data_IF_263619146782
#
_entry.id   IF_263619146782
#
_cell.length_a   1.000
_cell.length_b   1.000
_cell.length_c   1.000
_cell.angle_alpha   90.00
_cell.angle_beta   90.00
_cell.angle_gamma   90.00
#
_symmetry.space_group_name_H-M   'P 1'
#
loop_
_entity.id
_entity.type
_entity.pdbx_description
1 polymer ?
#
# COMPACT_ATOMS: atom_id res chain seq x y z
N UNK A 1 14.97 -17.55 -6.84
CA UNK A 1 14.30 -17.92 -5.80
C UNK A 1 12.42 -17.08 -6.13
N UNK A 2 12.51 -16.01 -5.80
CA UNK A 2 11.06 -15.08 -6.20
C UNK A 2 10.98 -14.99 -8.00
N UNK A 3 11.82 -14.72 -8.56
CA UNK A 3 11.64 -14.85 -10.16
C UNK A 3 11.44 -16.03 -10.74
N UNK A 4 11.48 -17.28 -9.94
CA UNK A 4 11.28 -18.08 -10.73
C UNK A 4 9.99 -18.97 -10.44
N UNK A 5 9.19 -18.39 -9.27
CA UNK A 5 7.99 -18.62 -8.63
C UNK A 5 6.75 -18.25 -8.88
N UNK A 6 7.16 -16.60 -9.53
CA UNK A 6 6.41 -15.84 -9.91
C UNK A 6 6.20 -16.41 -11.30
N UNK A 7 7.10 -16.70 -12.01
CA UNK A 7 6.96 -17.14 -13.62
C UNK A 7 5.98 -18.65 -13.98
N UNK A 8 5.77 -19.29 -12.77
CA UNK A 8 5.18 -20.76 -12.60
C UNK A 8 3.88 -20.87 -11.76
N UNK A 9 3.40 -19.94 -11.06
CA UNK A 9 2.15 -19.96 -10.70
C UNK A 9 1.11 -19.00 -10.96
N UNK A 10 1.06 -18.33 -12.06
CA UNK A 10 0.01 -17.38 -12.63
C UNK A 10 -0.34 -16.40 -11.01
N UNK A 11 0.65 -15.85 -10.20
CA UNK A 11 0.05 -15.44 -9.40
C UNK A 11 -0.08 -13.23 -9.57
N UNK A 12 -0.93 -12.98 -9.16
CA UNK A 12 -1.12 -11.63 -9.31
C UNK A 12 -0.02 -10.50 -8.70
N UNK A 13 -0.30 -9.10 -9.43
CA UNK A 13 0.60 -8.39 -9.02
C UNK A 13 0.75 -8.14 -7.63
N UNK A 14 0.14 -8.51 -6.23
CA UNK A 14 -0.16 -8.44 -4.95
C UNK A 14 0.38 -10.04 -4.27
N UNK A 15 0.39 -10.63 -5.25
CA UNK A 15 0.53 -12.03 -4.49
C UNK A 15 2.50 -12.16 -4.38
N UNK A 16 3.11 -11.59 -5.93
CA UNK A 16 4.39 -11.52 -6.07
C UNK A 16 5.15 -10.21 -5.08
N UNK A 17 4.61 -9.13 -4.69
CA UNK A 17 5.19 -8.41 -3.71
C UNK A 17 5.32 -9.11 -2.30
N UNK A 18 3.68 -9.75 -1.80
CA UNK A 18 3.58 -10.39 -0.73
C UNK A 18 5.10 -11.55 -0.33
N UNK A 19 5.00 -12.09 -1.37
CA UNK A 19 5.68 -13.51 -1.81
C UNK A 19 7.18 -13.02 -1.56
N UNK A 20 7.49 -11.87 -2.43
CA UNK A 20 8.98 -11.12 -2.63
C UNK A 20 9.13 -10.85 -0.99
N UNK A 21 8.44 -10.65 0.44
CA UNK A 21 8.75 -9.72 1.19
C UNK A 21 8.83 -11.24 2.01
N UNK A 22 8.32 -12.22 1.90
CA UNK A 22 8.13 -13.38 3.03
C UNK A 22 9.51 -14.12 2.81
N UNK A 23 9.53 -13.96 1.52
CA UNK A 23 11.27 -14.61 1.10
C UNK A 23 12.27 -14.14 1.73
N UNK A 24 12.27 -12.60 1.45
CA UNK A 24 13.17 -12.00 2.09
C UNK A 24 13.52 -12.02 4.00
N UNK A 25 12.04 -11.97 4.62
CA UNK A 25 11.93 -12.95 5.73
C UNK A 25 12.26 -13.74 6.15
N UNK A 26 13.10 -14.31 5.11
CA UNK A 26 13.78 -15.92 5.45
C UNK A 26 12.48 -17.18 4.97
N UNK A 27 11.53 -17.09 4.96
CA UNK A 27 10.31 -18.23 5.01
C UNK A 27 10.61 -18.76 3.64
N UNK A 28 10.05 -20.22 3.84
CA UNK A 28 10.31 -21.33 2.46
C UNK A 28 9.25 -21.30 1.99
N UNK A 29 9.64 -21.91 0.55
CA UNK A 29 8.48 -21.45 -0.46
C UNK A 29 7.04 -22.30 -0.14
N UNK A 30 6.86 -23.85 0.60
CA UNK A 30 5.74 -23.94 1.07
C UNK A 30 5.27 -22.69 2.27
N UNK A 31 5.40 -22.54 3.30
CA UNK A 31 5.23 -21.12 3.51
C UNK A 31 4.83 -20.53 3.17
N UNK A 32 5.34 -19.94 2.29
CA UNK A 32 4.78 -18.26 1.31
C UNK A 32 3.42 -19.09 0.23
N UNK A 33 3.32 -20.17 -0.42
CA UNK A 33 2.21 -20.84 -0.48
C UNK A 33 1.21 -21.11 0.38
N UNK A 34 1.16 -21.75 1.44
CA UNK A 34 0.19 -21.82 2.73
C UNK A 34 -0.35 -20.74 2.83
N UNK A 35 0.32 -19.50 3.09
CA UNK A 35 0.01 -18.24 3.65
C UNK A 35 -0.91 -18.03 2.55
N UNK A 36 0.07 -17.32 1.44
CA UNK A 36 -1.34 -16.94 0.37
C UNK A 36 -2.39 -17.76 -0.05
N UNK A 37 -2.67 -19.01 0.07
CA UNK A 37 -3.50 -19.84 -0.06
C UNK A 37 -4.66 -19.54 0.78
N UNK A 38 -4.56 -19.21 2.21
CA UNK A 38 -4.93 -18.94 3.23
C UNK A 38 -5.97 -17.80 3.85
N UNK A 39 -4.90 -16.88 2.97
CA UNK A 39 -5.78 -15.68 3.23
C UNK A 39 -6.32 -14.92 2.10
N UNK A 40 -6.60 -15.39 1.10
CA UNK A 40 -7.46 -15.32 -0.25
C UNK A 40 -7.09 -13.67 -0.58
N UNK A 41 -7.35 -13.84 -2.12
CA UNK A 41 -6.82 -12.48 -3.09
C UNK A 41 -7.32 -11.24 -2.69
N UNK A 42 -8.59 -11.09 -1.78
CA UNK A 42 -8.88 -9.54 -0.87
C UNK A 42 -8.26 -9.18 0.11
N UNK A 43 -7.99 -10.51 1.13
CA UNK A 43 -6.71 -10.02 1.97
C UNK A 43 -5.42 -9.59 1.90
N UNK A 44 -4.94 -9.86 0.45
CA UNK A 44 -3.78 -9.83 -0.03
C UNK A 44 -3.59 -8.06 -0.43
N UNK A 45 -4.41 -8.17 -1.28
CA UNK A 45 -5.04 -6.66 -1.81
C UNK A 45 -5.16 -5.51 -0.58
N UNK A 46 -6.05 -5.98 0.10
CA UNK A 46 -5.89 -5.25 1.68
C UNK A 46 -5.12 -5.03 2.34
N UNK A 47 -3.94 -5.89 2.58
CA UNK A 47 -2.41 -5.66 3.28
C UNK A 47 -1.72 -5.07 2.87
N UNK A 48 -1.42 -5.10 1.12
CA UNK A 48 -0.81 -4.42 0.15
C UNK A 48 -0.94 -2.58 0.67
N UNK A 49 -2.53 -2.73 0.37
CA UNK A 49 -2.98 -1.79 0.32
C UNK A 49 -2.85 -0.80 1.88
N UNK A 50 -2.82 -1.42 2.68
CA UNK A 50 -2.74 -1.17 4.34
C UNK A 50 -1.05 -0.23 4.20
N UNK A 51 -0.30 -1.55 3.58
CA UNK A 51 1.14 -0.97 4.19
C UNK A 51 1.54 0.10 3.07
N UNK A 52 1.17 -0.11 1.95
CA UNK A 52 1.42 1.16 0.86
C UNK A 52 0.78 2.36 1.02
N UNK A 53 -0.24 2.78 1.55
CA UNK A 53 -1.07 3.62 2.25
C UNK A 53 -1.08 4.33 3.73
N UNK A 54 -0.32 3.17 4.64
CA UNK A 54 -0.07 3.92 5.75
C UNK A 54 0.96 4.88 6.00
N UNK A 55 1.86 5.29 4.77
CA UNK A 55 2.30 6.38 5.20
C UNK A 55 2.00 7.58 4.46
N UNK A 56 1.15 7.24 3.23
CA UNK A 56 0.30 8.31 3.06
C UNK A 56 -0.82 8.96 4.30
N UNK A 57 -1.51 8.42 4.46
CA UNK A 57 -1.92 8.33 5.96
C UNK A 57 -1.62 8.94 7.07
N UNK A 58 -0.03 8.21 7.60
CA UNK A 58 0.41 8.94 8.68
C UNK A 58 0.97 10.34 8.46
N UNK A 59 1.89 10.59 6.64
CA UNK A 59 1.58 11.75 6.69
C UNK A 59 0.49 12.99 6.70
N UNK A 60 -0.53 12.54 6.22
CA UNK A 60 -2.40 13.58 6.65
C UNK A 60 -2.19 13.80 7.69
N UNK A 61 -2.12 12.39 8.59
CA UNK A 61 -2.22 12.89 10.31
C UNK A 61 -1.61 14.15 10.63
N UNK A 62 0.06 13.87 10.71
CA UNK A 62 0.83 14.76 10.30
C UNK A 62 0.91 16.35 10.17
N UNK A 63 0.63 16.27 8.92
CA UNK A 63 0.16 17.99 8.03
C UNK A 63 -1.15 18.27 8.98
N UNK A 64 -2.24 18.03 8.98
CA UNK A 64 -3.30 17.66 9.80
C UNK A 64 -3.35 18.43 11.17
N UNK A 65 -2.43 17.45 11.75
CA UNK A 65 -2.09 17.83 13.53
C UNK A 65 -1.51 19.38 13.65
N UNK A 66 -0.08 19.32 12.66
CA UNK A 66 0.36 20.45 12.30
C UNK A 66 -0.23 21.83 12.06
N UNK A 67 -1.55 21.84 11.55
CA UNK A 67 -2.25 22.61 10.94
C UNK A 67 -2.90 23.07 12.20
N UNK A 68 -3.79 22.37 12.65
CA UNK A 68 -4.44 22.41 13.86
C UNK A 68 -3.59 23.01 15.18
N UNK A 69 -2.53 23.32 15.12
CA UNK A 69 -1.56 23.60 16.65
C UNK A 69 -1.32 24.68 16.37
N UNK A 70 -1.69 25.28 15.43
CA UNK A 70 -1.52 26.37 14.93
C UNK A 70 -0.02 27.59 14.55
N UNK A 71 0.91 26.09 14.88
CA UNK A 71 2.25 26.51 14.07
C UNK A 71 2.57 26.90 13.39
N UNK A 72 1.78 27.47 12.58
CA UNK A 72 2.38 27.43 11.00
C UNK A 72 1.90 29.20 10.86
N UNK A 73 2.55 30.11 9.94
CA UNK A 73 2.08 31.62 9.63
C UNK A 73 0.96 30.83 8.21
N UNK A 74 0.07 32.13 7.82
CA UNK A 74 -0.97 31.89 7.09
C UNK A 74 -0.58 31.60 6.19
N UNK A 75 0.59 31.34 5.46
CA UNK A 75 1.08 31.18 4.06
C UNK A 75 1.47 29.88 3.95
N UNK A 76 2.26 28.93 5.20
CA UNK A 76 2.26 27.85 5.34
C UNK A 76 1.37 26.82 5.55
N UNK A 77 -0.22 27.43 6.22
CA UNK A 77 -1.29 26.49 6.52
C UNK A 77 -1.69 26.50 5.28
N UNK A 78 -1.73 27.91 4.43
CA UNK A 78 -2.65 27.22 2.87
C UNK A 78 -1.43 26.42 2.13
N UNK A 79 -0.09 26.02 2.11
CA UNK A 79 0.17 25.41 1.83
C UNK A 79 0.17 23.93 1.99
N UNK A 80 0.15 24.08 3.26
CA UNK A 80 0.24 22.33 3.76
C UNK A 80 -1.46 21.52 3.56
N UNK A 81 -2.40 22.78 3.67
CA UNK A 81 -3.66 22.56 3.26
C UNK A 81 -3.83 22.20 1.73
N UNK A 82 -3.33 22.88 0.99
CA UNK A 82 -3.16 21.95 -0.71
C UNK A 82 -2.33 20.40 -0.11
N UNK A 83 -1.32 20.62 0.10
CA UNK A 83 -0.77 19.00 0.45
C UNK A 83 -1.45 18.08 1.28
N UNK A 84 -2.40 18.54 2.04
CA UNK A 84 -3.41 17.60 2.90
C UNK A 84 -4.26 17.17 1.41
N UNK A 85 -4.44 18.22 0.89
CA UNK A 85 -5.81 17.59 -0.05
C UNK A 85 -5.68 17.03 -1.13
N UNK A 86 -4.15 16.98 -1.60
CA UNK A 86 -3.44 15.85 -2.60
C UNK A 86 -2.99 15.04 -2.40
N UNK A 87 -2.87 14.58 -0.90
CA UNK A 87 -2.47 13.48 -0.31
C UNK A 87 -3.37 12.64 -0.13
N UNK A 88 -4.73 13.60 0.40
CA UNK A 88 -6.51 12.69 0.60
C UNK A 88 -6.96 12.38 -0.77
N UNK A 89 -6.53 12.82 -2.03
CA UNK A 89 -7.18 12.43 -3.26
C UNK A 89 -6.47 11.33 -4.06
N UNK A 90 -4.52 11.33 -3.45
CA UNK A 90 -3.97 9.88 -4.42
C UNK A 90 -4.39 8.91 -2.89
N UNK A 91 -4.30 9.25 -1.71
CA UNK A 91 -5.11 8.08 -0.87
C UNK A 91 -7.07 7.85 -1.07
N UNK A 92 -7.48 8.53 -1.82
CA UNK A 92 -8.95 7.78 -2.54
C UNK A 92 -8.70 7.74 -3.71
N UNK A 93 -7.76 7.65 -5.20
CA UNK A 93 -7.63 7.43 -5.80
C UNK A 93 -7.39 5.69 -5.79
N UNK A 94 -6.30 5.50 -4.67
CA UNK A 94 -6.11 4.29 -4.34
C UNK A 94 -6.86 3.56 -3.71
N UNK A 95 -7.61 4.01 -3.09
CA UNK A 95 -8.90 3.44 -2.31
C UNK A 95 -9.69 2.73 -3.87
N UNK A 96 -10.45 3.87 -4.62
CA UNK A 96 -11.33 3.30 -5.65
C UNK A 96 -10.44 2.76 -6.93
N UNK A 97 -9.51 2.85 -7.18
CA UNK A 97 -8.76 2.13 -8.13
C UNK A 97 -7.94 0.66 -7.70
N UNK A 98 -8.25 0.45 -6.70
CA UNK A 98 -6.83 -0.15 -6.24
C UNK A 98 -5.65 -0.07 -6.76
N UNK A 99 -4.36 -1.02 -6.47
CA UNK A 99 -3.42 -0.35 -7.26
C UNK A 99 -3.04 -0.76 -8.67
N UNK A 100 -3.12 0.40 -9.40
CA UNK A 100 -3.12 0.17 -10.62
C UNK A 100 -1.45 -0.76 -11.09
N UNK A 101 -2.04 -2.11 -11.65
CA UNK A 101 -1.42 -2.91 -11.87
C UNK A 101 -1.51 -4.36 -10.65
N UNK A 102 -2.42 -4.34 -10.09
CA UNK A 102 -2.71 -5.27 -9.37
C UNK A 102 -4.02 -6.06 -9.58
N UNK A 103 -5.12 -4.62 -9.67
CA UNK A 103 -6.00 -5.22 -10.69
C UNK A 103 -6.74 -5.82 -11.59
N UNK A 104 -5.69 -6.00 -12.72
CA UNK A 104 -5.46 -5.66 -13.94
C UNK A 104 -6.03 -6.81 -14.51
N UNK A 105 -6.51 -7.66 -13.83
CA UNK A 105 -6.89 -9.36 -14.69
C UNK A 105 -8.22 -10.17 -13.73
N UNK A 106 -9.07 -9.40 -14.72
CA UNK A 106 -10.66 -10.28 -15.00
C UNK A 106 -9.89 -11.29 -16.08
#
# INVERSE_FOLDING_TARGET
MVKSYIKSQNVSGGEAVLASRLFKEGKSQQYVDAYLLSIGSEAVENYIFEQSTGNIRHHMNLISHVIKEDLLTSEEKNKAGLRLKELERKYKLFKETGFPGISERE
#
